data_IF_821880757064
#
_entry.id   IF_821880757064
#
_cell.length_a   1.000
_cell.length_b   1.000
_cell.length_c   1.000
_cell.angle_alpha   90.00
_cell.angle_beta   90.00
_cell.angle_gamma   90.00
#
_symmetry.space_group_name_H-M   'P 1'
#
loop_
_entity.id
_entity.type
_entity.pdbx_description
1 polymer ?
#
# COMPACT_ATOMS: atom_id res chain seq x y z
N UNK A 1 -4.64 -22.31 8.49
CA UNK A 1 -6.29 -21.81 7.65
C UNK A 1 -6.56 -20.22 7.79
N UNK A 2 -6.32 -19.16 7.07
CA UNK A 2 -6.14 -18.31 6.79
C UNK A 2 -7.77 -17.79 7.86
N UNK A 3 -7.96 -16.87 9.17
CA UNK A 3 -9.04 -16.99 9.52
C UNK A 3 -9.57 -15.49 9.65
N UNK A 4 -9.24 -14.78 8.87
CA UNK A 4 -9.58 -13.48 8.67
C UNK A 4 -9.35 -12.25 9.74
N UNK A 5 -9.65 -11.38 9.65
CA UNK A 5 -9.36 -9.93 11.02
C UNK A 5 -9.02 -10.45 12.35
N UNK A 6 -10.43 -11.23 12.81
CA UNK A 6 -10.48 -11.54 14.47
C UNK A 6 -9.09 -12.38 14.63
N UNK A 7 -8.76 -13.02 13.78
CA UNK A 7 -7.16 -13.77 14.06
C UNK A 7 -5.88 -13.42 13.87
N UNK A 8 -5.67 -12.20 12.51
CA UNK A 8 -5.12 -11.09 13.14
C UNK A 8 -4.88 -10.09 14.23
N UNK A 9 -6.11 -9.50 14.74
CA UNK A 9 -6.14 -8.56 16.01
C UNK A 9 -5.41 -9.54 17.31
N UNK A 10 -5.85 -11.12 17.05
CA UNK A 10 -5.44 -11.75 18.49
C UNK A 10 -4.08 -11.86 18.08
N UNK A 11 -2.98 -12.11 17.06
CA UNK A 11 -1.91 -12.60 16.86
C UNK A 11 -1.00 -11.31 17.54
N UNK A 12 -1.68 -9.90 17.00
CA UNK A 12 -0.86 -8.98 17.24
C UNK A 12 -1.23 -8.27 18.56
N UNK A 13 -2.13 -8.82 19.55
CA UNK A 13 -2.51 -8.59 21.19
C UNK A 13 -1.41 -9.54 21.54
N UNK A 14 -1.41 -11.28 21.27
CA UNK A 14 -0.09 -11.86 21.69
C UNK A 14 1.02 -11.02 21.64
N UNK A 15 1.93 -10.52 20.28
CA UNK A 15 2.78 -10.02 20.17
C UNK A 15 2.93 -8.74 20.94
N UNK A 16 2.41 -7.92 21.31
CA UNK A 16 1.94 -6.46 22.16
C UNK A 16 2.43 -7.62 23.85
N UNK A 17 1.76 -8.80 23.89
CA UNK A 17 1.96 -9.01 25.32
C UNK A 17 3.42 -10.12 25.57
N UNK A 18 3.75 -10.31 24.65
CA UNK A 18 5.24 -10.89 24.63
C UNK A 18 6.32 -9.66 24.88
N UNK A 19 5.97 -7.89 24.42
CA UNK A 19 7.05 -7.49 24.40
C UNK A 19 6.59 -7.01 25.66
N UNK A 20 5.54 -6.49 26.03
CA UNK A 20 5.42 -6.19 27.65
C UNK A 20 6.22 -7.22 28.71
N UNK A 21 6.59 -8.33 28.53
CA UNK A 21 7.36 -8.87 29.04
C UNK A 21 9.03 -8.42 29.12
N UNK A 22 9.33 -7.83 28.09
CA UNK A 22 10.31 -7.95 27.59
C UNK A 22 10.93 -6.53 28.20
N UNK A 23 10.52 -5.51 27.93
CA UNK A 23 10.35 -3.68 27.90
C UNK A 23 8.90 -3.01 28.77
N UNK A 24 9.23 -1.72 28.34
CA UNK A 24 8.21 -0.97 28.95
C UNK A 24 7.88 -0.23 27.54
N UNK A 25 6.62 -0.52 27.08
CA UNK A 25 6.39 0.05 25.60
C UNK A 25 4.94 1.28 26.14
N UNK A 26 5.81 2.29 25.29
CA UNK A 26 5.32 3.84 25.11
C UNK A 26 3.94 3.34 24.36
N UNK A 27 3.82 2.87 23.50
CA UNK A 27 2.40 2.91 22.56
C UNK A 27 2.50 1.69 21.33
N UNK A 28 1.79 1.30 20.88
CA UNK A 28 1.53 0.42 19.79
C UNK A 28 1.23 0.96 18.21
N UNK A 29 1.81 1.76 17.28
CA UNK A 29 1.88 1.70 15.89
C UNK A 29 1.43 0.80 15.05
N UNK A 30 0.25 0.62 14.48
CA UNK A 30 -0.01 -0.53 13.44
C UNK A 30 -0.43 0.12 11.66
N UNK A 31 0.48 -0.42 10.91
CA UNK A 31 0.21 -0.22 9.77
C UNK A 31 -0.49 -1.45 9.48
N UNK A 32 -1.46 -1.09 8.57
CA UNK A 32 -2.73 -2.05 7.81
C UNK A 32 -3.21 -2.05 6.30
N UNK A 33 -2.77 -3.27 5.28
CA UNK A 33 -3.85 -3.00 4.25
C UNK A 33 -5.97 -2.23 4.72
N UNK A 34 -6.10 -2.15 3.65
CA UNK A 34 -7.46 -1.43 3.74
C UNK A 34 -7.57 0.04 4.29
N UNK A 35 -8.69 0.18 3.94
CA UNK A 35 -9.09 2.23 4.07
C UNK A 35 -9.18 2.06 5.97
N UNK A 36 -8.35 2.40 6.48
CA UNK A 36 -8.61 2.74 8.34
C UNK A 36 -9.31 4.18 8.49
N UNK A 37 -10.23 3.97 9.10
CA UNK A 37 -10.52 5.55 10.06
C UNK A 37 -9.76 5.52 11.20
N UNK A 38 -8.73 6.30 11.30
CA UNK A 38 -7.54 6.83 12.34
C UNK A 38 -8.34 7.01 13.24
N UNK A 39 -9.38 7.81 13.49
CA UNK A 39 -9.91 8.19 14.70
C UNK A 39 -10.28 7.43 15.78
N UNK A 40 -11.16 6.20 14.91
CA UNK A 40 -11.62 5.10 15.71
C UNK A 40 -10.58 3.95 16.09
N UNK A 41 -9.59 4.09 14.96
CA UNK A 41 -8.80 3.25 15.14
C UNK A 41 -9.44 1.71 14.56
N UNK A 42 -9.95 1.63 13.39
CA UNK A 42 -10.85 0.60 12.85
C UNK A 42 -10.23 0.36 11.33
N UNK A 43 -10.35 -1.08 10.55
CA UNK A 43 -10.70 -1.22 9.43
C UNK A 43 -11.80 -0.66 8.91
N UNK A 44 -12.48 0.60 8.16
CA UNK A 44 -13.71 0.97 7.88
C UNK A 44 -13.78 -0.15 7.02
N UNK A 45 -13.16 -0.39 5.45
CA UNK A 45 -13.56 -1.22 4.71
C UNK A 45 -12.04 -1.73 4.30
N UNK A 46 -12.12 -3.04 3.68
CA UNK A 46 -11.03 -3.81 3.15
C UNK A 46 -11.45 -5.15 1.96
N UNK A 47 -10.83 -5.08 0.78
CA UNK A 47 -11.29 -5.77 0.32
C UNK A 47 -11.60 -7.53 0.65
N UNK A 48 -12.22 -8.27 -0.10
CA UNK A 48 -12.16 -10.03 0.08
C UNK A 48 -10.88 -10.64 0.31
N UNK A 49 -9.85 -10.32 0.12
CA UNK A 49 -8.86 -10.78 0.29
C UNK A 49 -8.08 -11.55 1.96
N UNK A 50 -9.12 -10.24 2.72
CA UNK A 50 -8.73 -10.51 3.92
C UNK A 50 -10.27 -10.42 4.53
N UNK A 51 -10.61 -11.80 4.92
CA UNK A 51 -12.06 -12.13 5.25
C UNK A 51 -12.18 -11.83 7.06
N UNK A 52 -13.50 -10.98 6.62
CA UNK A 52 -14.23 -10.78 8.04
C UNK A 52 -13.07 -9.36 8.71
N UNK A 53 -12.70 -8.59 7.85
CA UNK A 53 -11.53 -7.56 8.40
C UNK A 53 -12.07 -6.31 8.45
N UNK A 54 -12.61 -6.05 8.05
CA UNK A 54 -13.64 -4.46 8.22
C UNK A 54 -14.47 -4.64 9.15
N UNK A 55 -14.73 -3.73 10.08
CA UNK A 55 -14.97 -3.57 11.20
C UNK A 55 -13.81 -4.32 12.09
N UNK A 56 -12.63 -4.44 12.26
CA UNK A 56 -11.73 -4.91 13.12
C UNK A 56 -11.34 -3.56 13.55
N UNK A 57 -11.92 -3.93 15.22
CA UNK A 57 -11.32 -2.27 16.35
C UNK A 57 -9.83 -2.62 16.77
N UNK A 58 -9.09 -2.08 16.20
CA UNK A 58 -7.51 -2.51 16.84
C UNK A 58 -7.21 -1.56 17.97
N UNK A 59 -7.36 -0.34 18.00
CA UNK A 59 -7.38 0.84 19.15
C UNK A 59 -8.31 0.38 20.16
N UNK A 60 -9.27 0.47 19.95
CA UNK A 60 -10.18 0.36 21.29
C UNK A 60 -9.96 -1.03 22.29
N UNK A 61 -9.39 -2.45 21.19
CA UNK A 61 -9.44 -3.77 21.67
C UNK A 61 -7.69 -3.50 22.55
N UNK A 62 -6.60 -3.25 21.50
CA UNK A 62 -5.63 -3.01 22.00
C UNK A 62 -5.50 -2.20 23.47
N UNK A 63 -5.73 -1.45 23.26
CA UNK A 63 -5.75 -0.45 24.55
C UNK A 63 -6.35 -0.35 25.81
N UNK A 64 -7.81 -0.79 25.70
CA UNK A 64 -8.79 -1.41 26.39
C UNK A 64 -7.71 -2.76 27.51
N UNK A 65 -6.84 -3.75 26.55
CA UNK A 65 -5.91 -4.99 27.31
C UNK A 65 -4.89 -4.60 27.45
N UNK A 66 -4.33 -3.42 27.13
CA UNK A 66 -2.80 -3.53 27.36
C UNK A 66 -2.36 -1.49 27.94
N UNK A 67 -3.44 -0.52 28.04
CA UNK A 67 -3.28 0.10 29.33
C UNK A 67 -2.18 1.32 28.34
N UNK A 68 -2.25 1.43 27.12
CA UNK A 68 -1.11 2.15 26.36
C UNK A 68 -1.68 2.67 24.99
N UNK A 69 -1.65 3.41 24.57
CA UNK A 69 -1.77 4.03 23.40
C UNK A 69 -1.79 3.39 22.24
N UNK A 70 -2.66 3.28 21.54
CA UNK A 70 -2.78 2.75 19.76
C UNK A 70 -3.20 3.50 18.91
N UNK A 71 -1.91 3.44 17.63
CA UNK A 71 -2.33 4.05 16.57
C UNK A 71 -2.45 3.00 15.21
N UNK A 72 -3.68 3.22 14.51
CA UNK A 72 -3.21 2.29 13.23
C UNK A 72 -3.62 3.44 11.88
N UNK A 73 -2.88 3.04 10.70
CA UNK A 73 -3.47 3.92 9.32
C UNK A 73 -3.08 2.85 8.28
N UNK A 74 -3.63 3.09 7.41
CA UNK A 74 -3.29 2.34 6.18
C UNK A 74 -1.85 2.23 5.82
N UNK A 75 -1.39 1.49 5.24
CA UNK A 75 0.19 0.80 4.74
C UNK A 75 0.74 2.45 3.99
N UNK A 76 0.14 2.52 2.90
CA UNK A 76 0.66 3.40 1.87
C UNK A 76 0.59 4.90 2.64
N UNK A 77 -0.38 4.88 3.20
CA UNK A 77 -0.24 6.29 4.13
C UNK A 77 0.62 6.61 5.18
N UNK A 78 1.11 5.42 5.70
CA UNK A 78 2.31 4.94 6.97
C UNK A 78 3.60 5.38 5.99
N UNK A 79 3.71 4.97 4.88
CA UNK A 79 5.14 4.82 3.95
C UNK A 79 4.88 6.63 3.51
N UNK A 80 3.68 7.52 2.93
CA UNK A 80 4.30 8.82 2.76
C UNK A 80 4.27 9.24 3.50
N UNK A 81 3.98 9.32 4.84
CA UNK A 81 4.06 9.93 6.22
C UNK A 81 5.59 10.17 6.76
N UNK A 82 5.81 8.94 6.31
CA UNK A 82 7.41 8.70 6.71
C UNK A 82 8.08 9.41 5.96
N UNK A 83 7.93 9.20 4.37
CA UNK A 83 8.62 10.14 3.52
C UNK A 83 8.18 11.55 3.67
N UNK A 84 7.37 12.07 4.28
CA UNK A 84 7.32 13.75 4.61
C UNK A 84 7.92 13.69 6.00
N UNK A 85 8.09 13.21 7.29
CA UNK A 85 8.83 13.20 7.95
C UNK A 85 10.49 13.43 8.05
N UNK A 86 10.73 12.50 7.33
CA UNK A 86 12.31 11.71 7.18
C UNK A 86 12.89 11.87 5.44
N UNK A 87 11.79 11.71 5.02
CA UNK A 87 12.54 11.45 3.42
C UNK A 87 12.58 12.09 2.15
N UNK A 88 11.94 12.29 1.13
CA UNK A 88 11.92 13.12 -0.11
C UNK A 88 11.20 14.45 0.02
N UNK A 89 9.93 13.66 0.50
CA UNK A 89 8.59 15.02 1.05
C UNK A 89 8.70 15.83 2.21
N UNK A 90 9.94 15.60 2.76
CA UNK A 90 10.68 16.28 4.01
C UNK A 90 10.68 18.18 3.56
N UNK A 91 9.74 18.78 4.26
CA UNK A 91 9.87 20.39 4.44
C UNK A 91 8.40 20.84 3.36
N UNK A 92 8.10 19.85 2.61
CA UNK A 92 7.13 20.09 0.80
C UNK A 92 6.07 20.16 1.86
N UNK A 93 5.15 20.93 1.55
CA UNK A 93 3.61 21.83 1.75
C UNK A 93 2.84 20.65 1.19
N UNK A 94 3.31 20.08 -0.11
CA UNK A 94 2.45 18.87 -0.80
C UNK A 94 2.67 17.99 -1.34
N UNK A 95 3.15 16.50 -1.15
CA UNK A 95 3.65 15.89 -1.32
C UNK A 95 2.86 14.18 -2.11
N UNK A 96 3.19 13.43 -3.14
CA UNK A 96 2.04 12.88 -3.48
C UNK A 96 3.21 11.68 -3.22
N UNK A 97 3.05 10.21 -2.55
CA UNK A 97 3.64 9.54 -2.40
C UNK A 97 2.83 8.17 -3.29
N UNK A 98 3.45 6.99 -4.10
CA UNK A 98 3.26 6.47 -5.09
C UNK A 98 3.40 4.96 -4.13
N UNK A 99 2.75 3.84 -4.07
CA UNK A 99 3.84 2.54 -4.23
C UNK A 99 3.53 1.75 -5.36
N UNK A 100 4.32 1.50 -5.88
CA UNK A 100 4.15 0.72 -6.75
C UNK A 100 5.13 -0.86 -6.76
N UNK A 101 3.68 -1.65 -6.89
CA UNK A 101 3.93 -3.28 -5.81
C UNK A 101 2.70 -4.19 -7.02
N UNK A 102 2.28 -5.16 -6.20
CA UNK A 102 1.10 -5.76 -6.79
C UNK A 102 0.49 -5.22 -7.18
N UNK A 103 -0.36 -3.91 -6.66
CA UNK A 103 -0.76 -2.81 -7.03
C UNK A 103 -0.40 -1.09 -7.13
N UNK A 104 -1.38 -0.19 -6.87
CA UNK A 104 -0.58 1.20 -7.34
C UNK A 104 -1.32 1.49 -6.27
N UNK A 105 -1.00 2.16 -5.07
CA UNK A 105 -1.15 3.13 -4.04
C UNK A 105 -0.78 4.11 -3.75
N UNK A 106 -1.63 4.96 -3.15
CA UNK A 106 -1.68 6.42 -3.32
C UNK A 106 -1.33 6.91 -1.45
N UNK A 107 -0.60 8.14 -1.37
CA UNK A 107 -0.87 8.72 -0.26
C UNK A 107 -0.77 10.13 -0.51
N UNK A 108 -1.71 10.96 0.41
CA UNK A 108 -1.79 12.63 -0.31
C UNK A 108 -1.13 13.22 0.37
N UNK A 109 0.06 14.24 1.28
CA UNK A 109 0.50 14.73 2.56
C UNK A 109 0.02 16.54 2.21
N UNK A 110 -0.72 16.77 3.06
CA UNK A 110 -0.76 18.18 2.68
C UNK A 110 -0.59 18.92 4.63
N UNK A 111 0.44 19.54 4.29
CA UNK A 111 0.50 20.44 5.33
C UNK A 111 1.59 19.81 6.85
N UNK A 112 2.30 18.25 6.01
CA UNK A 112 2.54 17.61 7.16
C UNK A 112 1.92 16.18 7.58
N UNK A 113 0.38 16.24 7.09
CA UNK A 113 -0.43 15.73 7.60
C UNK A 113 -1.11 14.98 6.28
N UNK A 114 -1.68 13.67 6.59
CA UNK A 114 -2.25 12.75 5.62
C UNK A 114 -3.65 13.32 5.52
N UNK A 115 -4.14 13.75 4.26
CA UNK A 115 -5.38 13.64 3.39
C UNK A 115 -5.62 12.40 3.06
N UNK A 116 -6.77 12.20 4.29
CA UNK A 116 -7.80 10.92 4.30
C UNK A 116 -9.25 10.85 3.76
N UNK A 117 -9.26 12.44 3.16
CA UNK A 117 -10.91 12.56 2.33
C UNK A 117 -12.23 12.28 3.41
N UNK A 118 -13.37 12.27 2.73
CA UNK A 118 -14.68 12.83 3.53
C UNK A 118 -14.43 10.62 3.90
N UNK A 119 -14.25 9.89 3.37
CA UNK A 119 -14.33 8.15 3.82
C UNK A 119 -13.17 7.32 3.38
N UNK A 120 -11.88 7.99 4.07
CA UNK A 120 -10.65 7.41 4.02
C UNK A 120 -10.71 6.79 2.70
N UNK A 121 -10.63 6.73 1.81
CA UNK A 121 -10.27 6.48 0.24
C UNK A 121 -9.71 7.94 -0.57
N UNK A 122 -9.40 8.75 0.23
CA UNK A 122 -8.16 9.77 -0.68
C UNK A 122 -7.17 8.89 -1.29
N UNK A 123 -6.78 9.64 -2.12
CA UNK A 123 -5.76 8.19 -3.40
C UNK A 123 -5.58 7.23 -3.37
N UNK A 124 -6.86 6.63 -3.26
CA UNK A 124 -6.84 4.97 -4.11
C UNK A 124 -6.76 5.40 -5.72
N UNK A 125 -5.52 5.50 -6.13
CA UNK A 125 -5.30 6.39 -7.51
C UNK A 125 -5.01 4.97 -8.26
N UNK A 126 -4.69 3.74 -7.85
CA UNK A 126 -4.91 2.76 -8.39
C UNK A 126 -5.89 2.30 -9.20
N UNK A 127 -7.30 2.80 -9.01
CA UNK A 127 -8.61 2.82 -9.32
C UNK A 127 -9.01 3.57 -10.60
N UNK A 128 -8.16 4.85 -11.09
CA UNK A 128 -8.12 5.41 -11.82
C UNK A 128 -8.28 5.12 -13.17
N UNK A 129 -9.16 5.03 -13.80
CA UNK A 129 -9.45 4.77 -15.04
C UNK A 129 -8.24 5.65 -15.99
N UNK A 130 -7.90 4.47 -17.13
CA UNK A 130 -6.68 4.93 -17.85
C UNK A 130 -7.56 4.53 -19.46
N UNK A 131 -6.99 4.86 -20.27
CA UNK A 131 -7.39 4.14 -21.31
C UNK A 131 -6.68 2.70 -22.00
N UNK A 132 -7.48 1.58 -21.93
CA UNK A 132 -6.92 -0.16 -21.47
C UNK A 132 -7.41 -0.79 -20.26
N UNK A 133 -7.36 0.14 -19.24
CA UNK A 133 -7.73 0.15 -17.73
C UNK A 133 -7.61 0.74 -16.15
N UNK A 134 -7.81 0.40 -15.36
CA UNK A 134 -7.26 0.90 -14.40
C UNK A 134 -5.55 0.96 -14.32
N UNK A 135 -5.34 2.13 -13.36
CA UNK A 135 -4.08 2.19 -13.87
C UNK A 135 -3.25 1.25 -12.91
N UNK A 136 -3.79 0.81 -11.90
CA UNK A 136 -2.65 -0.28 -11.04
C UNK A 136 -2.94 -1.49 -11.93
N UNK A 137 -3.85 -1.68 -13.09
CA UNK A 137 -4.11 -2.93 -13.76
C UNK A 137 -2.85 -2.51 -15.49
N UNK A 138 -2.69 -1.72 -15.19
CA UNK A 138 -1.50 -1.39 -16.48
C UNK A 138 -0.28 -0.94 -16.08
N UNK A 139 0.09 -0.61 -14.94
CA UNK A 139 1.19 0.21 -14.42
C UNK A 139 1.98 -0.46 -12.89
N UNK A 140 1.49 -1.34 -12.67
CA UNK A 140 1.94 -2.48 -11.37
C UNK A 140 2.79 -2.77 -11.78
N UNK A 141 3.70 -3.85 -10.88
CA UNK A 141 4.38 -4.57 -10.99
C UNK A 141 4.06 -5.85 -11.77
N UNK A 142 2.34 -6.46 -11.17
CA UNK A 142 1.67 -7.15 -11.42
C UNK A 142 1.34 -7.40 -13.05
N UNK A 143 1.21 -6.06 -13.55
CA UNK A 143 1.08 -6.40 -14.74
C UNK A 143 2.38 -5.81 -15.89
N UNK A 144 3.22 -5.49 -15.23
CA UNK A 144 4.67 -5.73 -15.94
C UNK A 144 5.12 -7.29 -15.92
N UNK A 145 4.69 -8.06 -14.81
CA UNK A 145 5.03 -9.75 -15.11
C UNK A 145 4.10 -10.23 -15.91
N UNK A 146 2.97 -10.02 -16.17
CA UNK A 146 2.23 -10.56 -17.25
C UNK A 146 2.26 -10.14 -18.74
N UNK A 147 2.62 -8.54 -18.34
CA UNK A 147 2.81 -8.20 -19.92
C UNK A 147 4.25 -9.11 -20.58
N UNK A 148 5.15 -9.02 -19.82
CA UNK A 148 6.28 -9.51 -20.24
C UNK A 148 6.06 -11.17 -20.42
N UNK A 149 5.60 -11.84 -19.31
CA UNK A 149 5.23 -13.54 -19.94
C UNK A 149 4.43 -13.29 -20.93
N UNK A 150 3.10 -12.27 -21.76
CA UNK A 150 3.02 -12.55 -22.94
C UNK A 150 2.84 -12.55 -23.71
N UNK A 151 4.50 -11.29 -23.95
CA UNK A 151 5.04 -11.37 -24.82
C UNK A 151 6.30 -12.20 -25.19
N UNK A 152 6.38 -13.29 -23.94
CA UNK A 152 7.70 -14.73 -24.39
C UNK A 152 6.85 -16.00 -24.61
N UNK A 153 5.43 -15.21 -24.75
CA UNK A 153 4.46 -16.69 -24.87
C UNK A 153 5.05 -17.94 -23.71
N UNK A 154 5.16 -16.68 -22.34
CA UNK A 154 5.56 -18.29 -21.38
C UNK A 154 4.41 -18.11 -19.95
N UNK A 155 4.15 -18.90 -19.47
CA UNK A 155 4.03 -18.68 -18.08
C UNK A 155 4.37 -17.63 -17.11
N UNK A 156 3.15 -16.97 -16.66
CA UNK A 156 3.55 -15.74 -15.44
C UNK A 156 4.24 -15.95 -14.20
N UNK A 157 4.33 -17.30 -13.62
CA UNK A 157 5.12 -17.93 -12.62
C UNK A 157 6.48 -18.13 -12.94
N UNK A 158 6.80 -18.12 -14.21
CA UNK A 158 7.92 -18.07 -14.37
C UNK A 158 9.20 -16.81 -14.75
N UNK A 159 8.47 -15.36 -14.59
CA UNK A 159 9.09 -14.07 -14.39
C UNK A 159 8.56 -13.44 -13.20
N UNK A 160 9.46 -12.28 -12.49
CA UNK A 160 9.06 -11.68 -11.04
C UNK A 160 9.72 -10.05 -11.88
N UNK A 161 9.43 -9.51 -11.15
CA UNK A 161 10.25 -7.80 -11.88
C UNK A 161 11.79 -7.53 -11.66
N UNK A 162 12.37 -8.37 -10.46
CA UNK A 162 13.60 -8.77 -10.98
C UNK A 162 14.38 -9.52 -11.66
N UNK A 163 14.20 -10.35 -12.29
CA UNK A 163 14.64 -11.33 -13.61
C UNK A 163 13.95 -10.23 -14.93
N UNK A 164 13.12 -9.37 -14.70
CA UNK A 164 12.62 -8.43 -16.23
C UNK A 164 13.84 -7.46 -15.87
N UNK A 165 14.14 -6.64 -14.97
CA UNK A 165 14.85 -5.78 -14.93
C UNK A 165 16.36 -6.16 -14.97
N UNK A 166 16.95 -7.70 -14.69
CA UNK A 166 18.20 -8.28 -15.05
C UNK A 166 18.13 -8.73 -16.08
N UNK A 167 17.30 -9.06 -16.81
CA UNK A 167 16.89 -9.38 -18.59
C UNK A 167 17.13 -8.47 -19.67
N UNK A 168 16.66 -7.39 -19.08
CA UNK A 168 16.19 -5.77 -19.60
C UNK A 168 18.01 -5.22 -19.63
N UNK A 169 18.53 -5.42 -18.37
CA UNK A 169 19.81 -4.96 -19.00
C UNK A 169 20.93 -5.79 -19.85
N UNK A 170 20.63 -6.74 -19.77
CA UNK A 170 21.15 -7.58 -20.36
C UNK A 170 20.74 -7.88 -21.79
N UNK A 171 20.00 -6.80 -22.55
CA UNK A 171 19.57 -6.84 -23.70
C UNK A 171 18.02 -7.08 -24.23
N UNK A 172 17.81 -7.67 -23.59
CA UNK A 172 16.06 -8.53 -23.41
C UNK A 172 15.52 -7.40 -24.32
N UNK A 173 15.27 -7.33 -25.24
CA UNK A 173 14.18 -6.83 -25.86
C UNK A 173 12.73 -6.74 -25.89
N UNK A 174 12.44 -8.04 -25.35
CA UNK A 174 10.75 -8.20 -24.92
C UNK A 174 10.56 -7.38 -23.99
N UNK A 175 11.56 -7.87 -22.65
CA UNK A 175 11.58 -7.06 -21.01
C UNK A 175 11.83 -5.18 -21.20
N UNK A 176 12.63 -5.26 -22.22
CA UNK A 176 12.69 -3.45 -22.37
C UNK A 176 11.35 -2.99 -22.68
N UNK A 177 11.03 -3.83 -23.72
CA UNK A 177 9.36 -3.40 -24.46
C UNK A 177 8.55 -3.09 -23.07
N UNK A 178 8.29 -4.10 -22.02
CA UNK A 178 7.53 -4.40 -21.19
C UNK A 178 7.73 -3.06 -20.14
N UNK A 179 9.06 -3.02 -19.83
CA UNK A 179 9.44 -1.27 -18.95
C UNK A 179 8.80 -0.61 -19.65
N UNK A 180 9.20 -0.18 -21.00
CA UNK A 180 8.84 1.10 -21.94
C UNK A 180 7.13 1.12 -21.27
N UNK A 181 6.76 0.19 -21.55
CA UNK A 181 4.93 0.03 -21.62
C UNK A 181 4.47 0.84 -20.01
N UNK A 182 5.18 0.15 -19.21
CA UNK A 182 5.23 0.41 -17.33
C UNK A 182 5.47 2.14 -17.26
N UNK A 183 6.10 2.04 -17.98
CA UNK A 183 7.23 3.85 -17.79
C UNK A 183 5.46 4.66 -18.37
N UNK A 184 5.65 4.85 -19.73
CA UNK A 184 4.19 4.81 -20.18
C UNK A 184 3.09 5.26 -19.70
N UNK A 185 2.54 4.25 -18.94
CA UNK A 185 1.10 4.15 -18.04
C UNK A 185 1.45 5.01 -16.55
N UNK A 186 2.42 4.78 -15.75
CA UNK A 186 2.86 5.25 -14.68
C UNK A 186 3.04 6.92 -14.93
N UNK A 187 3.69 7.23 -16.21
CA UNK A 187 3.32 8.76 -17.05
C UNK A 187 2.21 9.21 -17.31
N UNK A 188 1.31 8.35 -17.64
CA UNK A 188 -0.17 8.89 -17.76
C UNK A 188 -0.45 9.19 -16.31
N UNK A 189 -0.54 8.00 -15.51
CA UNK A 189 -1.79 8.37 -14.28
C UNK A 189 -0.58 9.34 -13.28
N UNK A 190 0.29 9.37 -13.41
CA UNK A 190 1.22 10.47 -12.58
C UNK A 190 0.50 11.90 -13.10
N UNK A 191 0.53 12.30 -14.72
CA UNK A 191 0.14 13.34 -14.87
C UNK A 191 -0.97 13.35 -14.59
N UNK A 192 -2.02 12.47 -14.70
CA UNK A 192 -3.74 12.64 -14.51
C UNK A 192 -3.65 13.35 -12.79
N UNK A 193 -2.97 12.29 -12.05
CA UNK A 193 -3.45 12.87 -10.27
C UNK A 193 -2.91 14.49 -10.07
N UNK A 194 -1.23 15.24 -10.95
CA UNK A 194 -1.39 16.17 -10.98
C UNK A 194 -2.03 17.07 -11.51
N UNK A 195 -3.13 16.82 -12.09
CA UNK A 195 -4.31 17.93 -12.59
C UNK A 195 -5.25 17.93 -11.65
N UNK A 196 -5.47 17.27 -10.23
CA UNK A 196 -6.27 17.12 -9.33
C UNK A 196 -5.81 17.65 -7.97
#
# INVERSE_FOLDING_TARGET
AYKGGPSILEKVAGIVAYYQTKVELAGICLSSAGMVDPIKGEIFYSGPQIPNYAGTQYKKVLEDRFSIPCEIENDVNCAGLAEAISGAGKDRKISLCLTVGTGIGGCLILDQGIYSGASYSACEVGYIHLPGGDFQDLASTTALVQHVAQLHGEAEELWDGRRIFKDAKEGNQLCLQGIDQLCDHLGKGIANICYV
#
